data_IF_104071858530
#
_entry.id   IF_104071858530
#
_cell.length_a   1.000
_cell.length_b   1.000
_cell.length_c   1.000
_cell.angle_alpha   90.00
_cell.angle_beta   90.00
_cell.angle_gamma   90.00
#
_symmetry.space_group_name_H-M   'P 1'
#
loop_
_entity.id
_entity.type
_entity.pdbx_description
1 polymer ?
#
# COMPACT_ATOMS: atom_id res chain seq x y z
N UNK A 1 12.60 31.61 34.46
CA UNK A 1 12.91 29.58 34.63
C UNK A 1 11.80 29.31 33.66
N UNK A 2 11.48 29.29 32.36
CA UNK A 2 12.75 28.75 31.21
C UNK A 2 12.54 27.31 31.72
N UNK A 3 12.00 25.84 31.05
CA UNK A 3 12.48 25.59 29.55
C UNK A 3 11.00 25.01 29.00
N UNK A 4 10.29 25.31 28.69
CA UNK A 4 9.42 23.96 27.57
C UNK A 4 10.26 24.54 26.35
N UNK A 5 11.43 23.03 26.17
CA UNK A 5 11.89 22.86 25.26
C UNK A 5 10.99 22.58 23.98
N UNK A 6 11.23 23.56 22.84
CA UNK A 6 10.62 23.49 21.85
C UNK A 6 11.24 22.42 21.42
N UNK A 7 10.74 21.17 20.38
CA UNK A 7 11.32 20.53 19.94
C UNK A 7 11.13 21.13 18.04
N UNK A 8 12.50 21.67 18.42
CA UNK A 8 12.96 22.44 16.61
C UNK A 8 13.41 21.25 16.20
N UNK A 9 12.36 20.53 14.70
CA UNK A 9 12.97 19.19 14.26
C UNK A 9 13.78 20.00 12.59
N UNK A 10 14.93 20.03 13.27
CA UNK A 10 15.46 20.87 12.21
C UNK A 10 16.19 19.64 11.22
N UNK A 11 15.01 19.75 9.67
CA UNK A 11 15.33 19.09 8.87
C UNK A 11 16.33 19.87 7.65
N UNK A 12 17.39 20.34 8.21
CA UNK A 12 18.57 21.23 7.86
C UNK A 12 18.79 20.42 6.53
N UNK A 13 18.79 19.83 5.49
CA UNK A 13 19.13 18.93 4.68
C UNK A 13 19.08 19.66 2.86
N UNK A 14 19.55 20.89 2.85
CA UNK A 14 19.87 21.12 1.40
C UNK A 14 20.59 20.14 0.08
N UNK A 15 20.58 19.20 -0.99
CA UNK A 15 21.01 19.01 -1.46
C UNK A 15 20.72 19.40 -2.86
N UNK A 16 20.93 20.65 -3.54
CA UNK A 16 20.51 21.15 -4.55
C UNK A 16 21.69 20.72 -5.65
N UNK A 17 20.79 20.29 -6.75
CA UNK A 17 21.42 19.25 -8.13
C UNK A 17 20.32 19.86 -9.44
N UNK A 18 21.47 20.63 -10.07
CA UNK A 18 20.41 20.99 -11.76
C UNK A 18 20.47 19.65 -12.41
N UNK A 19 19.53 19.37 -13.25
CA UNK A 19 19.25 18.30 -13.88
C UNK A 19 18.91 18.85 -14.97
N UNK A 20 18.72 17.94 -16.28
CA UNK A 20 18.53 18.47 -17.60
C UNK A 20 16.80 17.49 -17.37
N UNK A 21 15.75 17.37 -17.88
CA UNK A 21 14.82 16.94 -18.38
C UNK A 21 14.88 16.00 -19.82
N UNK A 22 14.95 14.82 -19.70
CA UNK A 22 15.56 14.27 -20.85
C UNK A 22 13.79 13.97 -21.42
N UNK A 23 14.54 13.20 -23.31
CA UNK A 23 13.68 13.43 -23.61
C UNK A 23 11.80 12.13 -23.21
N UNK A 24 10.62 12.75 -23.47
CA UNK A 24 10.00 11.88 -22.95
C UNK A 24 9.66 12.59 -21.10
N UNK A 25 10.00 13.62 -20.89
CA UNK A 25 9.54 14.01 -19.45
C UNK A 25 10.82 13.47 -18.25
N UNK A 26 11.59 12.64 -18.82
CA UNK A 26 12.51 11.96 -17.73
C UNK A 26 13.44 12.78 -17.00
N UNK A 27 13.43 12.69 -15.74
CA UNK A 27 14.23 12.88 -14.57
C UNK A 27 15.04 11.66 -14.18
N UNK A 28 16.05 12.23 -14.15
CA UNK A 28 17.46 11.10 -13.02
C UNK A 28 17.67 12.03 -11.97
N UNK A 29 16.99 11.10 -10.95
CA UNK A 29 17.41 11.74 -9.99
C UNK A 29 18.67 11.43 -9.46
N UNK A 30 19.91 12.00 -8.69
CA UNK A 30 21.34 11.97 -8.70
C UNK A 30 21.72 10.81 -7.77
N UNK A 31 22.78 10.17 -8.15
CA UNK A 31 23.00 9.06 -6.68
C UNK A 31 22.86 9.96 -5.69
N UNK A 32 24.01 11.02 -5.29
CA UNK A 32 23.84 11.65 -4.28
C UNK A 32 22.63 11.78 -3.41
N UNK A 33 21.06 12.03 -3.86
CA UNK A 33 19.90 11.88 -3.48
C UNK A 33 19.44 10.26 -3.00
N UNK A 34 19.67 9.57 -3.84
CA UNK A 34 19.20 7.85 -3.78
C UNK A 34 20.26 7.29 -2.85
N UNK A 35 21.44 7.92 -2.49
CA UNK A 35 21.77 7.04 -1.68
C UNK A 35 21.31 7.47 -0.27
N UNK A 36 21.00 8.55 0.04
CA UNK A 36 19.83 9.08 1.42
C UNK A 36 18.66 8.49 1.27
N UNK A 37 17.80 8.23 0.03
CA UNK A 37 16.43 7.56 0.40
C UNK A 37 16.12 6.46 -0.46
N UNK A 38 16.04 5.38 0.46
CA UNK A 38 15.81 4.38 0.74
C UNK A 38 14.67 4.16 -0.83
N UNK A 39 14.04 4.70 -0.86
CA UNK A 39 12.80 4.65 -1.75
C UNK A 39 13.06 5.30 -3.22
N UNK A 40 13.85 5.73 -3.83
CA UNK A 40 14.53 6.31 -4.36
C UNK A 40 15.65 5.16 -5.30
N UNK A 41 14.89 3.92 -5.65
CA UNK A 41 15.63 3.13 -6.37
C UNK A 41 14.92 2.39 -7.42
N UNK A 42 15.18 1.65 -8.22
CA UNK A 42 15.15 1.42 -9.77
C UNK A 42 13.95 0.35 -9.79
N UNK A 43 12.04 0.86 -10.42
CA UNK A 43 11.05 -0.23 -10.11
C UNK A 43 10.37 0.16 -8.72
N UNK A 44 10.77 1.37 -7.91
CA UNK A 44 10.14 1.78 -6.77
C UNK A 44 9.19 2.89 -7.18
N UNK A 45 7.46 2.90 -6.70
CA UNK A 45 6.57 3.44 -7.31
C UNK A 45 6.65 4.68 -6.35
N UNK A 46 6.19 5.87 -7.24
CA UNK A 46 6.19 7.16 -6.31
C UNK A 46 5.08 7.87 -6.91
N UNK A 47 5.16 8.76 -5.69
CA UNK A 47 3.54 9.65 -6.05
C UNK A 47 4.15 11.19 -6.70
N UNK A 48 3.42 11.95 -7.54
CA UNK A 48 4.60 13.61 -8.24
C UNK A 48 3.26 14.06 -7.74
N UNK A 49 3.34 15.32 -6.90
CA UNK A 49 2.44 16.50 -6.83
C UNK A 49 2.69 17.61 -7.02
N UNK A 50 2.05 18.27 -7.58
CA UNK A 50 2.44 19.58 -7.71
C UNK A 50 1.83 20.73 -6.81
N UNK A 51 2.79 20.97 -5.56
CA UNK A 51 2.30 21.91 -4.58
C UNK A 51 2.45 23.34 -4.56
N UNK A 52 3.13 23.65 -5.87
CA UNK A 52 2.95 24.95 -6.08
C UNK A 52 3.19 25.67 -8.01
N UNK A 53 2.94 26.10 -8.66
CA UNK A 53 3.52 26.69 -9.74
C UNK A 53 4.63 26.22 -10.59
N UNK A 54 5.63 26.25 -9.42
CA UNK A 54 7.10 25.62 -10.19
C UNK A 54 7.75 24.65 -9.47
N UNK A 55 6.88 23.91 -8.30
CA UNK A 55 7.14 23.34 -7.54
C UNK A 55 6.45 21.92 -7.31
N UNK A 56 7.30 20.75 -7.80
CA UNK A 56 6.97 19.37 -7.75
C UNK A 56 7.59 18.61 -6.73
N UNK A 57 6.55 17.77 -6.21
CA UNK A 57 7.24 16.67 -4.95
C UNK A 57 7.05 15.53 -5.04
N UNK A 58 7.69 15.00 -5.32
CA UNK A 58 8.07 13.27 -5.58
C UNK A 58 8.26 12.76 -3.67
N UNK A 59 7.39 11.73 -3.78
CA UNK A 59 7.58 11.13 -2.51
C UNK A 59 7.00 9.44 -2.49
N UNK A 60 7.75 8.65 -2.35
CA UNK A 60 7.06 6.73 -1.83
C UNK A 60 6.00 7.27 -2.25
N UNK A 61 5.24 5.65 -2.68
CA UNK A 61 3.84 5.78 -2.84
C UNK A 61 3.05 5.19 -1.26
N UNK A 62 3.25 5.76 -0.67
CA UNK A 62 2.95 4.85 0.43
C UNK A 62 1.26 4.49 0.18
N UNK A 63 0.70 3.54 -0.60
CA UNK A 63 -0.67 2.62 -0.64
C UNK A 63 -0.64 2.82 1.21
N UNK A 64 -1.71 3.52 1.77
CA UNK A 64 -2.32 3.20 2.90
C UNK A 64 -2.95 1.73 2.56
N UNK A 65 -2.44 0.62 2.53
CA UNK A 65 -2.71 -0.93 2.94
C UNK A 65 -3.30 -0.66 3.84
N UNK A 66 -4.73 -0.35 3.85
CA UNK A 66 -5.46 -0.36 5.30
C UNK A 66 -5.67 -1.93 5.07
N UNK A 67 -5.27 -2.54 5.79
CA UNK A 67 -5.27 -4.09 6.58
C UNK A 67 -6.60 -4.54 5.91
N UNK A 68 -6.61 -5.04 4.91
CA UNK A 68 -7.76 -5.61 4.14
C UNK A 68 -7.93 -7.45 4.82
N UNK A 69 -6.80 -7.29 5.56
CA UNK A 69 -6.77 -8.62 6.47
C UNK A 69 -7.91 -8.95 7.36
N UNK A 70 -8.29 -8.15 8.11
CA UNK A 70 -9.07 -7.75 8.98
C UNK A 70 -10.51 -7.76 8.67
N UNK A 71 -11.09 -7.18 7.57
CA UNK A 71 -12.57 -7.07 6.37
C UNK A 71 -12.48 -8.51 5.91
N UNK A 72 -11.83 -8.84 5.61
CA UNK A 72 -11.46 -10.20 4.79
C UNK A 72 -11.85 -11.10 5.32
N UNK A 73 -11.16 -11.55 6.58
CA UNK A 73 -11.31 -12.40 7.32
C UNK A 73 -12.77 -12.73 8.37
N UNK A 74 -13.07 -11.42 8.34
CA UNK A 74 -14.76 -10.78 9.04
C UNK A 74 -15.76 -11.52 8.29
N UNK A 75 -15.55 -10.97 6.42
CA UNK A 75 -16.37 -11.22 5.45
C UNK A 75 -16.75 -13.13 5.38
N UNK A 76 -14.77 -13.90 5.44
CA UNK A 76 -14.84 -14.87 5.42
C UNK A 76 -15.59 -15.97 6.77
N UNK A 77 -15.66 -15.20 7.79
CA UNK A 77 -16.39 -15.53 9.10
C UNK A 77 -18.08 -15.55 9.25
N UNK A 78 -18.38 -14.57 8.17
CA UNK A 78 -19.80 -14.16 8.28
C UNK A 78 -20.34 -15.24 7.08
N UNK A 79 -19.46 -15.36 5.96
CA UNK A 79 -19.54 -16.53 4.87
C UNK A 79 -20.32 -18.01 5.82
N UNK A 80 -19.09 -18.23 6.37
CA UNK A 80 -18.94 -19.65 7.35
C UNK A 80 -20.67 -19.98 8.35
N UNK A 81 -20.63 -18.34 8.67
CA UNK A 81 -21.67 -18.78 9.81
C UNK A 81 -22.65 -18.64 9.60
N UNK A 82 -23.38 -18.93 8.16
CA UNK A 82 -24.58 -18.96 7.60
C UNK A 82 -24.89 -20.77 7.57
N UNK A 83 -25.56 -21.27 8.48
CA UNK A 83 -25.79 -22.91 8.76
C UNK A 83 -27.17 -22.88 7.38
N UNK A 84 -27.35 -23.97 6.71
CA UNK A 84 -28.22 -24.55 6.08
C UNK A 84 -29.67 -24.34 6.79
N UNK A 85 -30.33 -23.90 5.77
CA UNK A 85 -31.85 -24.73 7.38
C UNK A 85 -32.16 -25.57 7.15
N UNK A 86 -31.22 -26.54 6.14
CA UNK A 86 -32.00 -27.98 6.14
C UNK A 86 -31.64 -28.94 7.27
N UNK A 87 -31.84 -30.20 7.14
CA UNK A 87 -30.94 -31.37 8.10
C UNK A 87 -29.71 -31.13 7.87
N UNK A 88 -28.83 -31.06 9.26
CA UNK A 88 -27.52 -31.12 8.88
C UNK A 88 -26.85 -32.29 8.05
N UNK A 89 -26.61 -32.40 7.12
CA UNK A 89 -26.23 -33.69 6.41
C UNK A 89 -24.26 -34.00 6.53
N UNK A 90 -23.71 -35.01 6.51
CA UNK A 90 -22.38 -34.60 6.13
C UNK A 90 -21.65 -34.67 5.12
N UNK A 91 -20.72 -33.98 4.59
CA UNK A 91 -20.25 -34.10 3.34
C UNK A 91 -20.24 -35.29 2.51
N UNK A 92 -19.81 -36.21 3.23
CA UNK A 92 -19.78 -37.61 2.90
C UNK A 92 -21.48 -38.53 2.46
N UNK A 93 -22.78 -38.17 2.82
CA UNK A 93 -23.90 -37.95 2.84
C UNK A 93 -24.50 -37.27 1.92
N UNK A 94 -23.89 -36.08 1.45
CA UNK A 94 -23.89 -35.02 0.48
C UNK A 94 -23.78 -35.83 -0.63
N UNK A 95 -22.39 -36.03 -0.82
CA UNK A 95 -21.80 -36.83 -2.10
C UNK A 95 -22.82 -38.03 -2.34
N UNK A 96 -22.87 -38.78 -1.29
CA UNK A 96 -23.53 -39.76 -1.57
C UNK A 96 -24.92 -39.67 -2.35
N UNK A 97 -25.53 -38.67 -1.59
CA UNK A 97 -27.30 -38.60 -2.03
C UNK A 97 -27.27 -38.10 -3.59
N UNK A 98 -25.99 -36.96 -3.61
CA UNK A 98 -25.69 -36.42 -5.56
C UNK A 98 -25.93 -37.22 -6.01
N UNK A 99 -24.81 -38.32 -6.01
CA UNK A 99 -24.59 -39.53 -6.55
C UNK A 99 -25.70 -40.74 -6.95
N UNK A 100 -26.39 -40.72 -5.77
CA UNK A 100 -27.91 -41.72 -6.02
C UNK A 100 -29.04 -40.87 -7.11
N UNK A 101 -29.07 -39.44 -6.96
CA UNK A 101 -30.03 -38.66 -7.02
C UNK A 101 -29.62 -38.48 -8.52
N UNK A 102 -28.64 -38.68 -9.03
CA UNK A 102 -27.84 -38.23 -10.62
C UNK A 102 -27.94 -39.60 -11.54
N UNK A 103 -28.98 -40.89 -11.54
CA UNK A 103 -28.90 -41.92 -12.30
C UNK A 103 -30.67 -41.89 -12.31
#
# INVERSE_FOLDING_TARGET
MSIFSDILIFRNMQSQTTTIIRNRGQLTIPGTIRARSSWATPGSVVTIAQVKADEIVIRPHTSQTKSLTDDLWRRIRRVRSFKGKGTPLSLSEFIAKDRENHF
#
